data_IF_478090297867
#
_entry.id   IF_478090297867
#
_cell.length_a   1.000
_cell.length_b   1.000
_cell.length_c   1.000
_cell.angle_alpha   90.00
_cell.angle_beta   90.00
_cell.angle_gamma   90.00
#
_symmetry.space_group_name_H-M   'P 1'
#
loop_
_entity.id
_entity.type
_entity.pdbx_description
1 polymer ?
#
# COMPACT_ATOMS: atom_id res chain seq x y z
N UNK A 1 -9.72 -22.43 -2.06
CA UNK A 1 -10.01 -21.62 -2.87
C UNK A 1 -8.97 -20.37 -2.85
N UNK A 2 -8.26 -20.01 -1.87
CA UNK A 2 -7.22 -19.23 -1.50
C UNK A 2 -5.46 -19.65 -2.11
N UNK A 3 -5.20 -20.95 -1.49
CA UNK A 3 -4.38 -21.43 -1.76
C UNK A 3 -3.60 -22.16 -3.30
N UNK A 4 -5.32 -22.07 -3.99
CA UNK A 4 -4.50 -21.99 -5.59
C UNK A 4 -4.52 -20.44 -6.40
N UNK A 5 -5.21 -19.49 -5.66
CA UNK A 5 -4.81 -17.88 -5.85
C UNK A 5 -3.42 -17.95 -5.62
N UNK A 6 -2.62 -18.29 -4.97
CA UNK A 6 -1.48 -18.39 -4.05
C UNK A 6 -0.39 -18.90 -5.07
N UNK A 7 -1.00 -19.88 -5.06
CA UNK A 7 -0.15 -21.02 -5.85
C UNK A 7 0.38 -20.27 -7.58
N UNK A 8 -0.62 -19.78 -8.57
CA UNK A 8 -0.82 -19.06 -9.33
C UNK A 8 -0.29 -17.72 -9.80
N UNK A 9 -0.53 -16.64 -8.28
CA UNK A 9 0.75 -15.59 -8.08
C UNK A 9 1.83 -16.00 -8.22
N UNK A 10 2.24 -16.76 -7.08
CA UNK A 10 3.68 -16.58 -6.94
C UNK A 10 4.39 -17.71 -8.01
N UNK A 11 3.91 -18.75 -8.96
CA UNK A 11 4.17 -19.12 -10.20
C UNK A 11 4.01 -17.72 -11.26
N UNK A 12 3.26 -16.97 -11.40
CA UNK A 12 3.06 -15.80 -12.12
C UNK A 12 4.58 -15.41 -12.06
N UNK A 13 4.66 -14.87 -10.60
CA UNK A 13 5.12 -13.59 -10.25
C UNK A 13 7.03 -14.28 -10.45
N UNK A 14 6.77 -15.30 -10.08
CA UNK A 14 8.12 -16.66 -10.40
C UNK A 14 8.73 -16.28 -12.35
N UNK A 15 7.25 -16.34 -13.13
CA UNK A 15 7.75 -16.40 -14.08
C UNK A 15 7.89 -14.61 -15.02
N UNK A 16 7.81 -14.01 -14.08
CA UNK A 16 7.49 -12.69 -14.88
C UNK A 16 9.48 -11.88 -14.22
N UNK A 17 9.69 -12.67 -13.36
CA UNK A 17 10.93 -12.22 -12.60
C UNK A 17 12.35 -12.83 -13.17
N UNK A 18 12.07 -14.59 -13.48
CA UNK A 18 13.06 -15.63 -14.41
C UNK A 18 13.07 -14.80 -15.62
N UNK A 19 12.04 -14.72 -16.32
CA UNK A 19 12.40 -14.78 -17.89
C UNK A 19 12.79 -15.67 -18.53
N UNK A 20 12.96 -16.66 -18.04
CA UNK A 20 13.53 -17.98 -18.75
C UNK A 20 12.40 -18.99 -18.76
N UNK A 21 11.37 -19.00 -19.56
CA UNK A 21 10.50 -19.84 -19.77
C UNK A 21 10.79 -20.95 -20.71
N UNK A 22 12.46 -20.50 -21.44
CA UNK A 22 12.50 -21.84 -22.31
C UNK A 22 13.43 -23.35 -21.55
N UNK A 23 13.26 -22.68 -20.31
CA UNK A 23 14.66 -24.30 -19.93
C UNK A 23 13.40 -24.60 -18.64
N UNK A 24 13.22 -26.00 -19.37
CA UNK A 24 12.74 -26.88 -18.03
C UNK A 24 12.67 -27.27 -16.88
N UNK A 25 13.93 -27.27 -16.83
CA UNK A 25 14.79 -27.02 -15.10
C UNK A 25 14.23 -26.15 -14.53
N UNK A 26 14.46 -25.37 -15.17
CA UNK A 26 14.02 -23.62 -14.17
C UNK A 26 12.50 -23.38 -14.14
N UNK A 27 11.91 -23.75 -15.43
CA UNK A 27 10.05 -23.94 -14.91
C UNK A 27 9.85 -25.11 -13.85
N UNK A 28 10.61 -26.30 -13.99
CA UNK A 28 10.41 -27.75 -12.71
C UNK A 28 10.83 -26.81 -11.57
N UNK A 29 11.60 -26.46 -11.00
CA UNK A 29 12.51 -25.54 -9.66
C UNK A 29 11.14 -24.47 -9.32
N UNK A 30 10.98 -23.25 -10.02
CA UNK A 30 10.12 -22.59 -9.70
C UNK A 30 8.47 -23.11 -9.47
N UNK A 31 8.07 -24.44 -10.27
CA UNK A 31 6.81 -24.95 -9.92
C UNK A 31 6.66 -25.89 -8.41
N UNK A 32 7.95 -26.51 -8.07
CA UNK A 32 8.06 -26.99 -6.79
C UNK A 32 8.41 -25.84 -5.78
N UNK A 33 9.17 -24.74 -5.96
CA UNK A 33 9.14 -23.72 -5.02
C UNK A 33 7.90 -23.50 -4.64
N UNK A 34 7.24 -22.99 -5.78
CA UNK A 34 5.65 -22.26 -5.71
C UNK A 34 5.00 -23.26 -4.93
N UNK A 35 5.01 -24.85 -5.09
CA UNK A 35 4.14 -25.75 -4.55
C UNK A 35 4.61 -25.56 -3.17
N UNK A 36 5.56 -25.71 -2.45
CA UNK A 36 5.96 -26.07 -1.58
C UNK A 36 5.77 -24.58 -0.34
N UNK A 37 6.29 -23.39 -1.00
CA UNK A 37 5.83 -22.43 -0.36
C UNK A 37 4.43 -22.44 -0.25
N UNK A 38 3.65 -22.65 -1.19
CA UNK A 38 1.59 -22.37 -1.07
C UNK A 38 1.54 -23.87 0.35
N UNK A 39 2.62 -24.94 0.13
CA UNK A 39 1.74 -25.76 1.58
C UNK A 39 2.28 -25.20 2.62
N UNK A 40 3.57 -24.73 2.66
CA UNK A 40 3.65 -23.91 4.00
C UNK A 40 2.81 -22.97 4.73
N UNK A 41 2.68 -22.10 3.62
CA UNK A 41 1.91 -20.79 4.10
C UNK A 41 0.02 -21.52 4.48
N UNK A 42 -0.03 -22.53 3.98
CA UNK A 42 -1.45 -23.18 4.59
C UNK A 42 -0.87 -23.94 5.53
N UNK A 43 0.13 -24.60 6.01
CA UNK A 43 0.26 -24.84 6.99
C UNK A 43 0.52 -23.96 8.47
N UNK A 44 0.95 -22.72 8.02
CA UNK A 44 1.36 -21.55 8.88
C UNK A 44 0.09 -20.72 9.31
N UNK A 45 -0.94 -21.09 8.79
CA UNK A 45 -2.23 -20.38 8.27
C UNK A 45 -2.33 -19.15 8.23
N UNK A 46 -1.29 -18.96 7.44
CA UNK A 46 -1.27 -17.02 7.11
C UNK A 46 -2.52 -16.99 5.51
N UNK A 47 -2.97 -18.19 5.10
CA UNK A 47 -3.92 -17.65 4.00
C UNK A 47 -5.29 -17.53 4.24
N UNK A 48 -5.35 -16.35 4.95
CA UNK A 48 -6.33 -15.15 5.93
C UNK A 48 -6.61 -14.39 4.19
N UNK A 49 -8.54 -13.91 4.23
CA UNK A 49 -8.80 -12.94 2.90
C UNK A 49 -8.05 -11.87 3.00
N UNK A 50 -7.24 -11.49 4.05
CA UNK A 50 -6.43 -10.44 4.11
C UNK A 50 -5.18 -10.64 3.49
N UNK A 51 -4.74 -11.39 3.02
CA UNK A 51 -3.08 -11.97 2.55
C UNK A 51 -3.41 -11.56 0.69
N UNK A 52 -4.81 -12.23 0.33
CA UNK A 52 -5.06 -11.76 -0.75
C UNK A 52 -6.52 -11.16 -1.44
N UNK A 53 -5.97 -9.58 -1.31
CA UNK A 53 -7.47 -8.85 -1.62
C UNK A 53 -7.85 -8.64 -3.56
N UNK A 54 -8.50 -9.99 -4.06
CA UNK A 54 -8.71 -9.33 -5.03
C UNK A 54 -9.95 -8.87 -5.44
N UNK A 55 -10.83 -8.72 -4.73
CA UNK A 55 -11.97 -8.17 -4.00
C UNK A 55 -11.69 -6.81 -3.94
N UNK A 56 -10.71 -6.28 -3.81
CA UNK A 56 -10.41 -4.76 -3.94
C UNK A 56 -9.44 -4.08 -4.79
N UNK A 57 -9.10 -5.32 -5.99
CA UNK A 57 -7.73 -5.00 -7.04
C UNK A 57 -8.34 -4.06 -7.58
N UNK A 58 -9.56 -4.53 -8.48
CA UNK A 58 -9.79 -2.95 -9.30
C UNK A 58 -10.42 -1.92 -8.77
N UNK A 59 -10.56 -1.72 -7.29
CA UNK A 59 -10.92 -0.85 -6.63
C UNK A 59 -9.50 0.30 -6.73
N UNK A 60 -8.44 -0.62 -6.24
CA UNK A 60 -7.31 0.18 -6.04
C UNK A 60 -6.31 0.37 -7.58
N UNK A 61 -6.72 -0.23 -8.16
CA UNK A 61 -6.17 -0.16 -9.68
C UNK A 61 -6.91 1.09 -10.12
N UNK A 62 -8.24 1.68 -9.71
CA UNK A 62 -8.37 2.86 -9.97
C UNK A 62 -8.02 3.85 -9.06
N UNK A 63 -7.62 3.99 -7.81
CA UNK A 63 -7.10 4.74 -6.70
C UNK A 63 -5.27 4.79 -7.50
N UNK A 64 -5.02 4.13 -7.93
CA UNK A 64 -3.63 3.90 -8.25
C UNK A 64 -2.85 4.89 -9.00
N UNK A 65 -3.41 5.31 -10.19
CA UNK A 65 -3.13 6.63 -10.57
C UNK A 65 -3.31 7.61 -10.08
N UNK A 66 -4.12 8.19 -9.41
CA UNK A 66 -4.25 9.22 -8.10
C UNK A 66 -3.37 9.28 -7.39
N UNK A 67 -3.03 8.13 -6.56
CA UNK A 67 -2.05 8.00 -5.86
C UNK A 67 -0.52 8.53 -6.67
N UNK A 68 -0.31 8.12 -7.48
CA UNK A 68 0.70 8.17 -8.33
C UNK A 68 0.82 9.49 -8.63
N UNK A 69 0.31 10.07 -9.13
CA UNK A 69 0.30 11.56 -9.37
C UNK A 69 0.16 12.49 -8.03
N UNK A 70 0.10 12.00 -7.02
CA UNK A 70 -0.13 12.68 -5.31
C UNK A 70 1.42 12.69 -5.01
N UNK A 71 1.95 11.68 -4.91
CA UNK A 71 3.43 10.99 -5.00
C UNK A 71 4.35 11.62 -5.58
N UNK A 72 4.09 12.11 -7.43
CA UNK A 72 4.60 12.91 -8.05
C UNK A 72 4.81 14.75 -7.77
N UNK A 73 3.83 14.98 -7.58
CA UNK A 73 3.58 16.53 -6.55
C UNK A 73 4.04 16.40 -5.33
N UNK A 74 4.39 15.54 -4.67
CA UNK A 74 5.04 15.80 -3.65
C UNK A 74 6.33 15.51 -3.62
N UNK A 75 6.41 14.89 -4.51
CA UNK A 75 8.55 14.74 -5.15
C UNK A 75 8.65 16.28 -5.00
N UNK A 76 8.03 16.59 -5.79
CA UNK A 76 8.33 18.14 -6.65
C UNK A 76 8.18 19.18 -5.50
N UNK A 77 7.42 19.05 -5.01
CA UNK A 77 7.34 19.99 -3.74
C UNK A 77 8.73 19.81 -2.96
N UNK A 78 9.17 18.86 -2.20
CA UNK A 78 10.38 18.27 -1.55
C UNK A 78 11.35 18.90 -2.30
N UNK A 79 11.35 18.93 -3.49
CA UNK A 79 12.86 18.70 -4.79
C UNK A 79 12.82 20.54 -4.59
N UNK A 80 11.38 20.88 -4.55
CA UNK A 80 11.88 22.72 -4.71
C UNK A 80 12.62 23.34 -3.02
N UNK A 81 11.86 22.50 -2.37
CA UNK A 81 12.38 23.02 -1.18
C UNK A 81 13.61 22.97 -0.84
N UNK A 82 14.46 21.82 -1.13
CA UNK A 82 15.32 21.20 -1.13
C UNK A 82 16.57 22.51 -2.03
N UNK A 83 15.94 22.42 -3.39
CA UNK A 83 16.79 23.34 -4.42
C UNK A 83 16.49 24.94 -3.80
N UNK A 84 15.73 25.19 -3.06
CA UNK A 84 15.97 26.26 -2.47
C UNK A 84 17.38 27.08 -1.64
N UNK A 85 18.14 27.79 -2.47
CA UNK A 85 19.06 28.28 -1.64
C UNK A 85 18.64 29.20 -0.38
N UNK A 86 19.16 28.73 0.76
CA UNK A 86 18.37 29.90 1.83
C UNK A 86 18.44 29.21 2.83
N UNK A 87 17.07 29.47 3.68
CA UNK A 87 16.58 28.64 5.09
C UNK A 87 15.37 27.82 4.57
N UNK A 88 15.99 26.53 4.87
CA UNK A 88 14.69 25.49 4.92
C UNK A 88 13.55 25.86 5.43
N UNK A 89 12.41 25.60 4.23
CA UNK A 89 10.91 25.93 4.68
C UNK A 89 10.32 25.17 4.96
N UNK A 90 10.90 23.92 6.46
CA UNK A 90 9.57 23.14 6.70
C UNK A 90 9.43 23.92 8.29
N UNK A 91 8.27 23.19 8.65
CA UNK A 91 7.87 22.70 9.72
C UNK A 91 7.01 21.85 10.40
N UNK A 92 8.17 20.86 10.73
CA UNK A 92 7.77 19.41 11.09
C UNK A 92 6.57 19.62 12.10
N UNK A 93 5.56 18.70 12.26
CA UNK A 93 5.01 18.23 13.24
C UNK A 93 4.25 17.25 13.01
N UNK A 94 3.65 17.07 14.65
CA UNK A 94 2.62 15.29 14.84
C UNK A 94 1.24 15.90 14.50
N UNK A 95 0.33 15.15 14.10
CA UNK A 95 -0.73 15.55 13.83
C UNK A 95 -1.24 14.05 13.90
N UNK A 96 -2.89 14.38 14.45
CA UNK A 96 -3.28 12.98 14.54
C UNK A 96 -4.61 13.08 13.57
N UNK A 97 -4.50 11.95 13.10
CA UNK A 97 -6.04 12.05 11.60
C UNK A 97 -6.75 11.16 11.94
N UNK A 98 -8.29 11.20 12.35
CA UNK A 98 -9.09 10.17 12.07
C UNK A 98 -9.34 9.29 10.97
N UNK A 99 -9.47 7.79 10.99
CA UNK A 99 -9.91 7.26 9.84
C UNK A 99 -11.15 6.56 10.42
N UNK A 100 -12.14 6.38 9.28
CA UNK A 100 -13.24 5.59 9.74
C UNK A 100 -13.51 4.01 9.58
N UNK A 101 -11.37 3.49 8.62
CA UNK A 101 -11.32 2.10 7.62
C UNK A 101 -11.53 0.93 8.94
N UNK A 102 -12.00 -0.06 8.49
CA UNK A 102 -12.54 -1.05 9.14
C UNK A 102 -11.83 -2.09 9.44
N UNK A 103 -11.17 -2.53 7.86
CA UNK A 103 -10.37 -3.64 7.49
C UNK A 103 -9.34 -3.93 7.15
N UNK A 104 -8.27 -4.95 7.54
CA UNK A 104 -6.72 -4.71 7.71
C UNK A 104 -6.18 -3.74 6.59
N UNK A 105 -6.20 -4.48 5.68
CA UNK A 105 -6.11 -3.49 3.61
C UNK A 105 -6.49 -1.87 3.40
N UNK A 106 -7.83 -1.75 3.80
CA UNK A 106 -7.83 -0.32 3.63
C UNK A 106 -6.83 0.44 4.90
N UNK A 107 -6.91 0.14 6.48
CA UNK A 107 -5.89 0.75 7.16
C UNK A 107 -4.37 0.60 6.26
N UNK A 108 -3.97 -0.24 6.00
CA UNK A 108 -2.20 -0.87 5.08
C UNK A 108 -2.50 0.43 4.05
N UNK A 109 -3.52 0.16 3.60
CA UNK A 109 -3.76 0.76 2.16
C UNK A 109 -3.55 2.32 1.94
N UNK A 110 -4.17 3.04 3.36
CA UNK A 110 -3.96 4.17 3.65
C UNK A 110 -2.40 4.96 4.41
N UNK A 111 -2.28 3.73 5.62
CA UNK A 111 -1.17 4.22 6.06
C UNK A 111 0.05 4.18 4.83
N UNK A 112 0.36 3.30 3.80
CA UNK A 112 1.26 3.10 2.99
C UNK A 112 1.46 4.41 1.72
N UNK A 113 0.02 4.50 1.59
CA UNK A 113 -0.23 5.81 1.10
C UNK A 113 0.33 7.46 1.61
N UNK A 114 0.28 7.31 3.07
CA UNK A 114 0.49 8.59 3.47
C UNK A 114 1.87 8.87 3.69
N UNK A 115 2.45 7.53 3.66
CA UNK A 115 3.98 7.09 3.75
C UNK A 115 5.18 7.41 2.37
N UNK A 116 4.08 7.09 1.73
CA UNK A 116 4.85 7.29 0.38
C UNK A 116 4.71 8.47 -0.29
N UNK A 117 3.86 9.25 0.21
CA UNK A 117 3.66 10.71 -0.58
C UNK A 117 4.84 11.58 0.36
N UNK A 118 5.79 11.99 -0.33
CA UNK A 118 6.68 13.35 0.43
C UNK A 118 6.00 14.12 1.21
N UNK A 119 6.93 13.46 2.60
CA UNK A 119 6.64 15.44 3.22
C UNK A 119 5.67 14.18 4.40
N UNK A 120 5.10 13.32 4.26
CA UNK A 120 4.38 12.72 5.10
C UNK A 120 4.98 11.37 5.67
N UNK A 121 4.79 11.14 7.47
CA UNK A 121 5.04 9.61 7.28
C UNK A 121 4.20 9.21 8.60
N UNK A 122 3.72 7.97 8.87
CA UNK A 122 2.81 7.52 9.86
C UNK A 122 3.95 6.69 10.63
N UNK A 123 3.45 7.54 11.95
CA UNK A 123 4.41 7.12 13.05
C UNK A 123 3.34 6.17 13.80
N UNK A 124 2.38 6.22 14.48
CA UNK A 124 1.49 5.31 14.88
C UNK A 124 0.01 4.94 14.22
N UNK A 125 -0.48 3.43 14.49
CA UNK A 125 -1.44 3.18 13.57
C UNK A 125 -2.65 2.48 15.10
N UNK A 126 -3.68 3.49 15.46
CA UNK A 126 -4.29 3.40 16.49
C UNK A 126 -5.48 2.84 15.44
N UNK A 127 -6.84 2.92 16.50
CA UNK A 127 -8.16 1.78 15.69
C UNK A 127 -8.92 3.07 15.33
N UNK A 128 -8.78 3.90 15.67
CA UNK A 128 -9.36 5.32 14.97
C UNK A 128 -8.67 6.15 14.55
N UNK A 129 -7.68 6.60 14.97
CA UNK A 129 -6.85 7.65 14.62
C UNK A 129 -5.47 7.13 13.93
N UNK A 130 -4.61 7.80 13.06
CA UNK A 130 -3.07 7.70 12.90
C UNK A 130 -2.35 8.64 13.65
N UNK A 131 -1.28 8.53 14.41
CA UNK A 131 -0.35 9.76 14.28
C UNK A 131 0.50 9.53 13.03
N UNK A 132 0.24 10.90 12.68
CA UNK A 132 1.62 11.27 11.09
C UNK A 132 2.29 12.17 12.07
N UNK A 133 3.53 12.02 10.99
CA UNK A 133 4.45 13.13 11.13
C UNK A 133 4.53 14.07 9.54
N UNK A 134 4.35 15.42 9.97
CA UNK A 134 4.40 15.46 8.33
C UNK A 134 5.21 17.04 8.42
N UNK A 135 6.32 17.14 7.41
CA UNK A 135 7.29 17.89 7.26
C UNK A 135 7.00 19.22 6.84
N UNK A 136 5.62 19.68 6.69
CA UNK A 136 4.99 21.42 6.63
C UNK A 136 3.93 20.88 6.64
N UNK A 137 3.41 22.59 7.24
CA UNK A 137 2.18 22.76 7.75
C UNK A 137 1.03 22.18 6.32
N UNK A 138 1.44 22.87 5.08
CA UNK A 138 0.42 22.50 4.21
C UNK A 138 0.13 20.66 4.05
N UNK A 139 1.29 19.86 3.81
CA UNK A 139 1.14 18.58 3.75
C UNK A 139 0.16 18.04 5.16
N UNK A 140 0.51 18.81 6.66
CA UNK A 140 -0.54 18.44 7.37
C UNK A 140 -2.17 19.06 7.04
N UNK A 141 -2.24 19.95 6.65
CA UNK A 141 -3.74 20.41 6.21
C UNK A 141 -4.31 19.15 5.05
N UNK A 142 -3.46 18.99 4.36
CA UNK A 142 -4.23 18.24 2.83
C UNK A 142 -4.35 17.10 3.36
N UNK A 143 -3.82 16.56 4.85
CA UNK A 143 -4.09 15.14 5.09
C UNK A 143 -5.50 15.47 6.13
N UNK A 144 -5.47 16.76 6.55
CA UNK A 144 -6.71 16.66 7.04
C UNK A 144 -7.92 16.94 6.81
N UNK A 145 -7.65 17.66 5.33
CA UNK A 145 -8.65 17.75 4.44
C UNK A 145 -9.53 16.39 3.94
N UNK A 146 -8.62 15.63 3.76
CA UNK A 146 -9.55 14.47 4.20
C UNK A 146 -9.63 13.24 2.82
N UNK A 147 -8.95 14.07 1.55
CA UNK A 147 -9.01 13.43 0.36
C UNK A 147 -8.97 12.29 -0.17
N UNK A 148 -7.43 12.09 0.69
CA UNK A 148 -6.57 10.67 0.49
C UNK A 148 -7.80 9.74 1.27
N UNK A 149 -8.00 10.09 2.60
CA UNK A 149 -9.31 9.12 3.70
C UNK A 149 -10.29 8.51 2.78
N UNK A 150 -10.77 9.58 2.12
CA UNK A 150 -12.66 9.24 1.39
C UNK A 150 -11.90 8.53 0.38
N UNK A 151 -11.01 8.81 -0.64
CA UNK A 151 -10.63 7.49 -1.65
C UNK A 151 -10.59 6.33 -1.30
N UNK A 152 -9.46 6.07 -0.34
CA UNK A 152 -9.23 4.61 0.71
C UNK A 152 -10.52 3.96 1.02
N UNK A 153 -11.39 5.03 1.64
CA UNK A 153 -12.64 4.33 1.54
C UNK A 153 -13.61 3.45 0.74
N UNK A 154 -13.47 4.69 -0.63
CA UNK A 154 -14.04 4.25 -1.79
C UNK A 154 -13.34 2.67 -2.32
N UNK A 155 -12.05 2.67 -1.78
CA UNK A 155 -11.29 1.12 -1.66
C UNK A 155 -12.12 0.12 -1.32
N UNK A 156 -11.81 0.56 -0.37
CA UNK A 156 -12.80 -0.69 0.84
C UNK A 156 -14.05 -1.25 0.93
N UNK A 157 -14.98 0.13 0.71
CA UNK A 157 -16.11 -0.07 -0.27
C UNK A 157 -17.17 -0.29 0.79
N UNK A 158 -18.00 -0.61 0.38
CA UNK A 158 -19.37 -0.77 1.54
C UNK A 158 -19.35 -1.93 2.59
N UNK A 159 -19.35 -2.11 3.48
CA UNK A 159 -18.90 -2.86 4.77
C UNK A 159 -20.67 -3.84 4.92
N UNK A 160 -19.83 -4.87 4.05
CA UNK A 160 -20.79 -5.82 4.16
C UNK A 160 -20.32 -6.46 5.39
N UNK A 161 -21.26 -5.93 6.25
CA UNK A 161 -21.68 -6.68 7.96
C UNK A 161 -21.26 -7.82 7.90
N UNK A 162 -20.68 -9.37 8.43
CA UNK A 162 -20.36 -10.11 8.42
C UNK A 162 -20.22 -10.62 9.38
#
# INVERSE_FOLDING_TARGET
MHAWILFVSLMAFYVVLSGQIHSAFLMGAGLVCSAAITLLSKRLGIIDDEGMPFRWWFRTLKYLPWLLWQVFLANIDVLKRVWKIGQLDIQPQMITVPHELRTAYGVATYVNSITLTPGTVTVEVGKDELLVHALTTDAANDLLAGEMHRRVLAVEGPQEVQ
#
